data_IF_964920991234
#
_entry.id   IF_964920991234
#
_cell.length_a   1.000
_cell.length_b   1.000
_cell.length_c   1.000
_cell.angle_alpha   90.00
_cell.angle_beta   90.00
_cell.angle_gamma   90.00
#
_symmetry.space_group_name_H-M   'P 1'
#
loop_
_entity.id
_entity.type
_entity.pdbx_description
1 polymer ?
#
# COMPACT_ATOMS: atom_id res chain seq x y z
N UNK A 1 -27.76 -61.87 5.77
CA UNK A 1 -27.82 -60.45 6.36
C UNK A 1 -26.52 -60.25 6.54
N UNK A 2 -26.28 -58.69 6.03
CA UNK A 2 -25.30 -57.67 6.25
C UNK A 2 -25.53 -56.76 7.30
N UNK A 3 -24.69 -57.24 8.71
CA UNK A 3 -24.47 -55.85 9.67
C UNK A 3 -24.39 -55.05 9.34
N UNK A 4 -25.05 -53.64 9.03
CA UNK A 4 -24.54 -52.30 8.57
C UNK A 4 -24.37 -52.01 10.35
N UNK A 5 -23.15 -51.35 10.40
CA UNK A 5 -22.49 -51.01 11.91
C UNK A 5 -22.64 -49.71 11.31
N UNK A 6 -23.88 -49.02 12.06
CA UNK A 6 -24.53 -47.87 12.69
C UNK A 6 -23.20 -47.21 13.37
N UNK A 7 -23.05 -45.50 13.32
CA UNK A 7 -22.34 -45.08 14.22
C UNK A 7 -23.54 -44.54 15.37
N UNK A 8 -22.74 -44.50 16.81
CA UNK A 8 -23.51 -44.21 17.70
C UNK A 8 -24.03 -42.27 17.79
N UNK A 9 -24.64 -41.55 18.24
CA UNK A 9 -24.98 -40.46 18.40
C UNK A 9 -24.10 -39.87 19.63
N UNK A 10 -22.98 -40.54 20.17
CA UNK A 10 -21.91 -40.24 21.27
C UNK A 10 -20.64 -40.02 20.04
N UNK A 11 -20.14 -40.91 19.21
CA UNK A 11 -19.19 -40.88 18.75
C UNK A 11 -19.75 -39.77 17.39
N UNK A 12 -20.73 -39.89 16.59
CA UNK A 12 -20.61 -38.40 15.99
C UNK A 12 -20.96 -37.18 16.79
N UNK A 13 -21.04 -37.07 18.13
CA UNK A 13 -20.93 -35.53 18.78
C UNK A 13 -19.56 -35.32 19.32
N UNK A 14 -18.68 -36.25 19.73
CA UNK A 14 -17.08 -36.36 20.18
C UNK A 14 -16.78 -35.81 18.71
N UNK A 15 -16.85 -36.77 17.21
CA UNK A 15 -16.20 -36.52 16.38
C UNK A 15 -16.35 -34.73 15.54
N UNK A 16 -17.86 -34.61 15.90
CA UNK A 16 -17.84 -33.21 15.49
C UNK A 16 -17.35 -31.93 16.70
N UNK A 17 -17.67 -32.45 17.98
CA UNK A 17 -16.98 -31.73 18.66
C UNK A 17 -15.39 -30.91 18.72
N UNK A 18 -14.57 -32.66 18.22
CA UNK A 18 -13.06 -32.52 17.66
C UNK A 18 -12.80 -31.46 16.50
N UNK A 19 -13.56 -31.43 15.02
CA UNK A 19 -13.37 -31.17 14.36
C UNK A 19 -13.61 -29.62 14.38
N UNK A 20 -14.83 -29.41 15.55
CA UNK A 20 -14.86 -27.94 15.87
C UNK A 20 -14.07 -27.36 16.60
N UNK A 21 -13.72 -27.78 17.24
CA UNK A 21 -12.21 -26.89 18.11
C UNK A 21 -11.07 -27.28 17.07
N UNK A 22 -10.49 -28.06 16.61
CA UNK A 22 -9.65 -27.89 15.74
C UNK A 22 -9.49 -26.86 14.03
N UNK A 23 -10.75 -27.23 14.02
CA UNK A 23 -11.28 -25.71 12.88
C UNK A 23 -11.57 -24.72 13.63
N UNK A 24 -11.91 -24.35 14.58
CA UNK A 24 -11.66 -23.02 15.03
C UNK A 24 -10.17 -22.15 15.15
N UNK A 25 -9.51 -23.27 15.85
CA UNK A 25 -7.98 -22.88 15.96
C UNK A 25 -6.94 -23.16 14.90
N UNK A 26 -7.18 -23.19 13.78
CA UNK A 26 -7.03 -23.06 12.75
C UNK A 26 -7.42 -22.28 11.37
N UNK A 27 -8.49 -21.93 11.58
CA UNK A 27 -8.97 -21.28 10.24
C UNK A 27 -8.87 -19.70 10.58
N UNK A 28 -8.49 -19.70 11.37
CA UNK A 28 -8.03 -17.83 11.93
C UNK A 28 -6.38 -17.66 11.25
N UNK A 29 -5.81 -18.59 11.51
CA UNK A 29 -4.55 -18.54 11.31
C UNK A 29 -4.28 -19.00 9.67
N UNK A 30 -4.60 -19.85 8.72
CA UNK A 30 -5.41 -20.25 7.61
C UNK A 30 -5.47 -18.60 6.94
N UNK A 31 -6.47 -18.54 6.87
CA UNK A 31 -7.06 -16.73 6.54
C UNK A 31 -5.84 -15.40 6.92
N UNK A 32 -5.44 -15.71 8.01
CA UNK A 32 -4.49 -14.89 8.52
C UNK A 32 -3.07 -14.93 7.28
N UNK A 33 -2.26 -16.47 7.10
CA UNK A 33 -1.77 -16.44 6.31
C UNK A 33 -1.97 -16.51 4.79
N UNK A 34 -3.20 -16.56 4.20
CA UNK A 34 -3.44 -16.41 3.04
C UNK A 34 -3.62 -14.83 2.99
N UNK A 35 -4.30 -13.92 3.39
CA UNK A 35 -4.16 -12.81 3.52
C UNK A 35 -2.98 -12.22 3.47
N UNK A 36 -2.00 -12.75 4.11
CA UNK A 36 -0.62 -11.93 4.27
C UNK A 36 -0.18 -11.89 2.37
N UNK A 37 0.00 -13.40 2.13
CA UNK A 37 0.11 -13.90 0.81
C UNK A 37 -0.17 -13.28 -0.34
N UNK A 38 -1.88 -13.11 -0.13
CA UNK A 38 -2.36 -12.05 -1.03
C UNK A 38 -2.05 -10.45 -1.50
N UNK A 39 -1.84 -9.87 -0.10
CA UNK A 39 -1.16 -8.61 -0.14
C UNK A 39 -0.36 -8.05 -0.53
N UNK A 40 0.97 -9.16 -0.24
CA UNK A 40 2.22 -9.09 -0.85
C UNK A 40 2.36 -9.31 -2.26
N UNK A 41 1.49 -10.10 -2.83
CA UNK A 41 1.21 -10.31 -4.59
C UNK A 41 0.81 -9.45 -4.40
N UNK A 42 -0.09 -9.10 -4.12
CA UNK A 42 -0.96 -7.46 -5.49
C UNK A 42 -0.50 -6.11 -4.86
N UNK A 43 0.35 -6.36 -4.32
CA UNK A 43 1.39 -5.03 -3.49
C UNK A 43 2.85 -4.91 -4.82
N UNK A 44 2.73 -6.20 -4.73
CA UNK A 44 4.32 -6.39 -6.02
C UNK A 44 3.29 -5.94 -7.03
N UNK A 45 2.24 -6.63 -7.48
CA UNK A 45 1.97 -6.09 -8.58
C UNK A 45 1.39 -4.79 -9.38
N UNK A 46 0.75 -4.23 -8.18
CA UNK A 46 0.85 -2.47 -8.37
C UNK A 46 1.77 -2.23 -8.62
N UNK A 47 3.00 -2.76 -7.62
CA UNK A 47 4.55 -1.60 -7.91
C UNK A 47 4.94 -2.66 -10.13
N UNK A 48 4.70 -3.56 -10.08
CA UNK A 48 4.93 -3.34 -11.52
C UNK A 48 4.25 -2.83 -12.57
N UNK A 49 2.95 -2.52 -12.44
CA UNK A 49 2.38 -1.87 -13.30
C UNK A 49 2.54 -0.65 -13.07
N UNK A 50 2.49 0.13 -12.12
CA UNK A 50 3.63 1.72 -11.75
C UNK A 50 4.52 1.50 -12.90
N UNK A 51 5.77 0.72 -12.42
CA UNK A 51 7.13 0.69 -12.96
C UNK A 51 7.17 0.64 -14.34
N UNK A 52 5.74 -0.44 -15.08
CA UNK A 52 5.83 -0.14 -16.52
C UNK A 52 5.07 1.12 -17.03
N UNK A 53 4.24 1.80 -16.19
CA UNK A 53 3.76 2.91 -16.47
C UNK A 53 4.52 4.06 -16.76
N UNK A 54 5.22 4.43 -16.05
CA UNK A 54 6.35 5.03 -16.33
C UNK A 54 7.55 4.72 -17.17
N UNK A 55 7.85 3.50 -16.89
CA UNK A 55 8.59 3.49 -18.33
C UNK A 55 8.27 3.94 -19.87
N UNK A 56 6.71 3.58 -19.74
CA UNK A 56 6.36 3.96 -20.91
C UNK A 56 6.22 5.58 -21.45
N UNK A 57 5.96 6.16 -20.26
CA UNK A 57 5.95 7.93 -20.18
C UNK A 57 7.06 7.88 -20.22
N UNK A 58 8.65 7.58 -20.31
CA UNK A 58 10.02 7.77 -20.46
C UNK A 58 10.26 8.19 -21.45
N UNK A 59 9.53 6.85 -22.33
CA UNK A 59 9.45 7.41 -23.72
C UNK A 59 8.88 8.31 -24.48
N UNK A 60 7.96 8.64 -24.07
CA UNK A 60 7.34 9.69 -24.54
C UNK A 60 7.73 11.34 -23.99
N UNK A 61 7.74 11.30 -22.64
CA UNK A 61 8.05 12.37 -21.95
C UNK A 61 9.46 12.53 -21.43
N UNK A 62 10.75 11.94 -21.15
CA UNK A 62 12.02 11.77 -21.02
C UNK A 62 12.31 11.44 -19.88
N UNK A 63 13.62 10.89 -19.41
CA UNK A 63 13.49 10.35 -18.54
C UNK A 63 13.31 11.04 -16.78
N UNK A 64 12.65 9.96 -16.08
CA UNK A 64 11.88 10.75 -14.59
C UNK A 64 12.68 11.93 -14.62
N UNK A 65 13.70 12.17 -13.98
CA UNK A 65 14.70 13.16 -13.67
C UNK A 65 14.25 14.63 -14.00
N UNK A 66 13.97 14.15 -15.56
CA UNK A 66 13.75 15.86 -15.89
C UNK A 66 11.84 16.08 -16.12
N UNK A 67 11.32 15.07 -15.44
CA UNK A 67 9.77 15.82 -15.13
C UNK A 67 9.72 16.88 -14.07
N UNK A 68 8.70 17.43 -14.86
CA UNK A 68 8.48 18.51 -13.95
C UNK A 68 7.69 18.25 -12.91
N UNK A 69 7.69 18.23 -11.40
CA UNK A 69 7.08 17.69 -10.39
C UNK A 69 6.21 18.35 -9.91
N UNK A 70 6.53 19.84 -10.24
CA UNK A 70 6.56 21.07 -9.66
C UNK A 70 5.01 21.74 -10.55
N UNK A 71 4.81 20.91 -11.43
CA UNK A 71 3.41 21.09 -12.38
C UNK A 71 2.20 21.19 -11.72
N UNK A 72 1.22 22.45 -11.75
CA UNK A 72 -0.02 22.52 -11.07
C UNK A 72 0.45 22.77 -9.21
N UNK A 73 1.60 22.15 -9.04
CA UNK A 73 1.73 22.53 -7.15
C UNK A 73 0.85 21.74 -6.66
N UNK A 74 0.45 22.24 -5.53
CA UNK A 74 -0.09 21.63 -4.37
C UNK A 74 -1.35 21.69 -4.79
N UNK A 75 -2.01 22.52 -5.25
CA UNK A 75 -3.47 22.54 -5.73
C UNK A 75 -3.80 22.42 -7.04
N UNK A 76 -2.75 21.68 -7.91
CA UNK A 76 -3.37 20.69 -8.77
C UNK A 76 -2.45 19.74 -9.44
N UNK A 77 -2.32 18.86 -8.83
CA UNK A 77 -1.59 17.95 -8.45
C UNK A 77 -2.22 16.40 -9.55
N UNK A 78 -3.32 16.70 -9.83
CA UNK A 78 -4.20 16.37 -11.24
C UNK A 78 -3.34 16.31 -11.91
N UNK A 79 -2.94 17.54 -12.37
CA UNK A 79 -1.66 17.60 -13.94
C UNK A 79 -0.86 17.31 -14.08
N UNK A 80 0.10 16.53 -13.00
CA UNK A 80 1.53 15.55 -13.04
C UNK A 80 0.62 14.41 -13.60
N UNK A 81 0.00 13.85 -12.44
CA UNK A 81 -0.79 12.12 -12.97
C UNK A 81 -1.39 12.48 -14.26
N UNK A 82 -2.16 13.16 -14.88
CA UNK A 82 -2.57 13.38 -16.26
C UNK A 82 -1.52 13.43 -17.52
N UNK A 83 -0.53 14.06 -16.76
CA UNK A 83 0.39 14.02 -17.91
C UNK A 83 1.79 12.74 -17.75
N UNK A 84 1.84 12.41 -16.54
CA UNK A 84 2.75 11.45 -16.29
C UNK A 84 2.02 9.68 -16.31
N UNK A 85 1.40 9.40 -15.97
CA UNK A 85 0.70 8.18 -15.44
C UNK A 85 -0.45 7.96 -16.26
N UNK A 86 -1.51 8.69 -16.00
CA UNK A 86 -2.76 8.43 -16.64
C UNK A 86 -2.98 8.07 -17.90
N UNK A 87 -2.22 8.83 -18.59
CA UNK A 87 -2.42 7.73 -19.96
C UNK A 87 -1.52 6.18 -20.36
N UNK A 88 -0.80 5.83 -18.96
CA UNK A 88 -0.23 4.65 -19.63
C UNK A 88 -0.93 3.57 -18.37
N UNK A 89 -1.92 4.07 -17.74
CA UNK A 89 -2.62 3.53 -16.22
C UNK A 89 -3.75 2.77 -17.12
N UNK A 90 -4.37 1.59 -17.12
CA UNK A 90 -5.75 1.29 -17.57
C UNK A 90 -6.62 1.61 -16.29
N UNK A 91 -6.88 2.89 -16.18
CA UNK A 91 -8.18 3.50 -15.52
C UNK A 91 -9.68 3.62 -15.88
N UNK A 92 -10.29 2.64 -15.00
CA UNK A 92 -11.95 2.38 -15.44
C UNK A 92 -12.71 3.73 -14.71
N UNK A 93 -12.44 4.30 -13.44
CA UNK A 93 -13.17 5.18 -13.63
C UNK A 93 -12.58 6.16 -12.54
N UNK A 94 -12.67 7.43 -12.37
CA UNK A 94 -12.00 8.69 -11.35
C UNK A 94 -13.12 8.98 -10.47
N UNK A 95 -13.04 9.15 -9.37
CA UNK A 95 -13.90 10.13 -8.60
C UNK A 95 -13.26 11.33 -8.12
N UNK A 96 -13.87 12.39 -7.87
CA UNK A 96 -13.83 13.23 -7.73
C UNK A 96 -13.83 13.37 -6.06
N UNK A 97 -12.38 14.22 -5.02
CA UNK A 97 -12.75 14.30 -3.42
C UNK A 97 -14.68 14.40 -2.97
N UNK A 98 -15.17 15.28 -3.89
CA UNK A 98 -16.50 15.61 -3.93
C UNK A 98 -17.01 14.22 -4.25
N UNK A 99 -17.19 13.26 -4.81
CA UNK A 99 -18.25 12.13 -4.73
C UNK A 99 -17.53 10.41 -4.65
N UNK A 100 -16.27 11.18 -3.77
CA UNK A 100 -15.76 9.92 -2.80
C UNK A 100 -16.48 9.57 -2.05
N UNK A 101 -16.95 8.11 -1.95
CA UNK A 101 -17.83 7.87 -0.68
C UNK A 101 -17.25 7.82 1.04
N UNK A 102 -18.19 8.94 1.79
CA UNK A 102 -17.64 9.55 2.80
C UNK A 102 -17.46 8.49 4.15
N UNK A 103 -17.93 7.42 3.62
CA UNK A 103 -18.08 6.26 4.82
C UNK A 103 -16.79 5.58 4.97
N UNK A 104 -16.13 5.80 3.66
CA UNK A 104 -14.86 5.34 3.77
C UNK A 104 -13.66 5.90 4.60
N UNK A 105 -13.46 5.66 5.32
CA UNK A 105 -12.39 5.35 6.62
C UNK A 105 -11.03 4.64 6.16
N UNK A 106 -9.96 4.88 6.73
CA UNK A 106 -8.55 4.41 6.96
C UNK A 106 -8.04 4.59 8.29
N UNK A 107 -7.60 3.95 8.42
CA UNK A 107 -6.53 3.33 9.75
C UNK A 107 -5.32 3.48 9.89
N UNK A 108 -4.16 4.07 10.69
CA UNK A 108 -3.08 3.18 10.83
C UNK A 108 -2.63 2.20 10.97
N UNK A 109 -1.66 1.29 10.94
CA UNK A 109 -1.56 0.40 11.78
C UNK A 109 -1.57 -0.01 13.19
N UNK A 110 -1.14 1.60 13.97
CA UNK A 110 -1.75 1.75 15.13
C UNK A 110 -3.01 1.40 15.66
N UNK A 111 -4.11 2.11 14.61
CA UNK A 111 -5.70 2.00 14.79
C UNK A 111 -6.05 3.29 15.04
N UNK A 112 -5.01 4.40 14.96
CA UNK A 112 -5.20 5.66 15.10
C UNK A 112 -6.41 6.14 13.70
N UNK A 113 -7.06 6.87 13.83
CA UNK A 113 -7.39 7.47 12.56
C UNK A 113 -6.37 8.07 11.63
N UNK A 114 -6.21 7.68 10.29
CA UNK A 114 -5.52 8.23 9.10
C UNK A 114 -6.13 8.74 8.18
N UNK A 115 -7.08 8.93 7.91
CA UNK A 115 -8.30 9.86 6.67
C UNK A 115 -7.00 11.06 6.48
N UNK A 116 -6.32 11.87 7.09
CA UNK A 116 -5.22 13.26 7.05
C UNK A 116 -4.50 12.60 6.22
N UNK A 117 -3.82 11.35 6.50
CA UNK A 117 -2.58 11.00 6.43
C UNK A 117 -2.31 10.93 4.80
N UNK A 118 -1.66 11.55 4.16
CA UNK A 118 -1.59 11.64 2.80
C UNK A 118 -3.08 12.09 2.22
N UNK A 119 -3.46 13.31 2.48
CA UNK A 119 -4.65 13.41 2.06
C UNK A 119 -5.81 12.51 1.39
N UNK A 120 -5.66 11.69 1.93
CA UNK A 120 -6.43 10.09 0.92
C UNK A 120 -8.08 10.65 1.30
N UNK A 121 -8.62 11.51 1.69
CA UNK A 121 -10.44 11.99 1.36
C UNK A 121 -10.38 13.40 0.44
N UNK A 122 -9.45 14.32 0.29
CA UNK A 122 -9.96 15.95 0.38
C UNK A 122 -9.61 16.54 -0.54
N UNK A 123 -8.33 15.87 -0.74
CA UNK A 123 -7.35 16.67 -2.23
C UNK A 123 -7.07 16.21 -3.56
N UNK A 124 -7.03 14.89 -3.44
CA UNK A 124 -6.48 14.45 -4.66
C UNK A 124 -7.98 13.35 -5.42
N UNK A 125 -7.86 13.80 -6.65
CA UNK A 125 -8.84 12.77 -7.29
C UNK A 125 -8.60 11.04 -7.11
N UNK A 126 -9.27 10.12 -7.22
CA UNK A 126 -9.18 8.59 -7.24
C UNK A 126 -8.98 8.02 -8.02
N UNK A 127 -8.22 7.43 -8.59
CA UNK A 127 -8.13 6.85 -9.74
C UNK A 127 -8.23 5.32 -9.13
N UNK A 128 -9.11 4.32 -10.31
CA UNK A 128 -9.76 2.54 -9.91
C UNK A 128 -9.15 2.50 -10.87
N UNK A 129 -7.79 1.26 -11.21
CA UNK A 129 -7.64 0.48 -11.78
C UNK A 129 -8.19 -0.21 -12.40
N UNK A 130 -8.34 -0.98 -13.28
CA UNK A 130 -9.00 -2.67 -13.75
C UNK A 130 -8.74 -3.56 -13.43
N UNK A 131 -8.02 -3.80 -12.30
CA UNK A 131 -7.90 -4.86 -11.53
C UNK A 131 -8.72 -4.72 -10.17
N UNK A 132 -9.20 -2.91 -9.67
CA UNK A 132 -9.68 -3.00 -8.64
C UNK A 132 -8.73 -2.06 -7.55
N UNK A 133 -7.78 -1.72 -7.87
CA UNK A 133 -6.44 -1.46 -6.98
C UNK A 133 -7.19 0.18 -7.40
N UNK A 134 -6.91 1.27 -5.98
CA UNK A 134 -7.35 2.86 -6.28
C UNK A 134 -6.09 3.38 -6.11
N UNK A 135 -5.53 4.08 -6.63
CA UNK A 135 -4.72 5.38 -6.24
C UNK A 135 -5.51 6.16 -5.41
N UNK A 136 -5.03 6.83 -4.07
CA UNK A 136 -5.76 7.29 -3.44
C UNK A 136 -5.63 8.90 -3.29
N UNK A 137 -3.93 9.04 -3.42
CA UNK A 137 -3.54 10.31 -3.72
C UNK A 137 -2.15 10.37 -4.43
N UNK A 138 -2.22 11.94 -4.88
CA UNK A 138 -1.02 12.11 -5.46
C UNK A 138 -0.43 13.65 -5.18
N UNK A 139 0.45 13.41 -4.11
CA UNK A 139 0.75 14.78 -3.75
C UNK A 139 2.28 15.11 -3.76
N UNK A 140 2.00 16.34 -4.27
CA UNK A 140 3.70 17.44 -4.30
C UNK A 140 3.73 17.30 -2.86
N UNK A 141 5.71 17.08 -2.59
CA UNK A 141 6.17 17.58 -1.64
C UNK A 141 7.62 17.49 -1.81
N UNK A 142 8.21 18.12 -1.23
CA UNK A 142 9.27 18.37 -1.03
C UNK A 142 9.82 17.64 -0.08
N UNK A 143 10.95 16.53 -0.57
CA UNK A 143 12.10 15.67 0.18
C UNK A 143 13.14 16.96 0.34
N UNK A 144 14.08 16.43 0.96
CA UNK A 144 15.20 17.11 0.90
C UNK A 144 16.74 16.04 0.61
N UNK A 145 17.59 16.22 -0.33
CA UNK A 145 19.31 15.50 -0.55
C UNK A 145 19.66 15.49 0.77
N UNK A 146 21.20 14.84 0.35
CA UNK A 146 22.38 14.86 1.49
C UNK A 146 22.40 16.50 2.19
N UNK A 147 22.58 17.59 1.11
CA UNK A 147 22.81 19.14 1.44
C UNK A 147 21.93 19.87 2.03
N UNK A 148 20.51 19.08 1.99
CA UNK A 148 19.50 19.85 2.75
C UNK A 148 19.00 20.71 1.63
N UNK A 149 19.25 20.51 0.25
CA UNK A 149 18.22 21.18 -0.92
C UNK A 149 16.99 20.55 -0.89
N UNK A 150 15.97 21.10 -1.04
CA UNK A 150 14.62 20.76 -1.43
C UNK A 150 14.56 20.32 -2.35
N UNK A 151 14.21 18.87 -3.07
CA UNK A 151 14.12 18.37 -4.21
C UNK A 151 12.75 18.03 -3.88
N UNK A 152 12.15 18.61 -5.53
CA UNK A 152 10.30 18.23 -5.43
C UNK A 152 9.96 16.30 -5.93
N UNK A 153 9.24 16.03 -5.06
CA UNK A 153 8.19 14.63 -5.32
C UNK A 153 7.39 14.39 -5.49
N UNK A 154 6.48 13.39 -5.98
CA UNK A 154 5.07 13.35 -5.97
C UNK A 154 5.22 11.75 -5.00
N UNK A 155 4.43 11.98 -3.89
CA UNK A 155 3.67 10.87 -2.92
C UNK A 155 2.27 10.32 -3.58
N UNK A 156 2.59 9.18 -4.06
CA UNK A 156 1.49 8.35 -4.06
C UNK A 156 0.92 7.26 -3.36
N UNK A 157 -0.34 7.61 -2.76
CA UNK A 157 -0.95 6.45 -1.71
C UNK A 157 -2.20 5.58 -2.46
N UNK A 158 -1.86 4.11 -2.30
CA UNK A 158 -2.64 3.08 -3.04
C UNK A 158 -2.64 2.01 -1.83
N UNK A 159 -4.69 1.83 -2.37
CA UNK A 159 -5.43 0.60 -2.21
C UNK A 159 -5.48 -0.28 -3.24
N UNK A 160 -4.99 -1.05 -2.19
CA UNK A 160 -4.85 -2.54 -2.94
C UNK A 160 -5.82 -3.38 -3.13
N UNK A 161 -6.56 -3.50 -2.45
CA UNK A 161 -7.92 -4.13 -2.00
C UNK A 161 -9.41 -3.34 -2.73
N UNK A 162 -9.49 -1.80 -2.81
CA UNK A 162 -10.25 -0.65 -3.43
C UNK A 162 -11.17 -0.55 -2.16
N UNK A 163 -12.42 -1.33 -2.56
CA UNK A 163 -13.84 -0.58 -1.78
C UNK A 163 -13.81 -1.99 -0.43
N UNK A 164 -13.09 -2.76 -0.74
CA UNK A 164 -13.17 -4.12 -0.17
C UNK A 164 -12.47 -3.72 1.56
N UNK A 165 -13.05 -4.18 2.43
CA UNK A 165 -12.27 -4.26 3.51
C UNK A 165 -11.43 -4.74 3.77
N UNK A 166 -9.99 -4.96 5.05
CA UNK A 166 -9.99 -3.75 5.73
C UNK A 166 -9.28 -2.48 4.53
N UNK A 167 -9.29 -1.38 5.13
CA UNK A 167 -8.80 -0.04 4.87
C UNK A 167 -7.80 0.40 5.61
N UNK A 168 -6.77 -0.17 6.32
CA UNK A 168 -5.33 -0.22 7.07
C UNK A 168 -3.98 0.04 6.35
N UNK A 169 -3.50 1.36 6.72
CA UNK A 169 -1.85 1.30 6.51
C UNK A 169 -1.23 0.24 6.97
N UNK A 170 -0.11 -0.17 5.75
CA UNK A 170 0.37 -2.07 6.09
C UNK A 170 -0.48 -3.28 6.03
N UNK A 171 -1.74 -3.05 5.31
CA UNK A 171 -2.49 -4.57 4.85
C UNK A 171 -2.70 -4.09 3.64
N UNK A 172 -3.56 -2.97 3.22
CA UNK A 172 -4.22 -2.92 2.40
C UNK A 172 -3.72 -1.80 1.61
N UNK A 173 -3.78 -0.66 2.26
CA UNK A 173 -3.27 0.96 1.86
C UNK A 173 -1.63 1.11 2.73
N UNK A 174 -0.87 1.59 1.05
CA UNK A 174 0.39 1.65 1.05
C UNK A 174 1.05 2.74 0.40
N UNK A 175 2.27 3.09 0.45
CA UNK A 175 3.18 4.89 0.44
C UNK A 175 4.10 4.31 -0.56
N UNK A 176 4.10 5.46 -1.56
CA UNK A 176 5.34 5.30 -2.28
C UNK A 176 5.68 6.70 -2.38
N UNK A 177 6.27 7.15 -3.77
CA UNK A 177 6.82 7.92 -4.03
C UNK A 177 7.69 8.07 -5.58
N UNK A 178 7.21 8.82 -6.23
CA UNK A 178 8.29 9.32 -7.93
C UNK A 178 8.90 10.39 -7.15
N UNK A 179 10.15 9.96 -7.58
CA UNK A 179 11.60 10.73 -7.30
C UNK A 179 12.33 11.16 -8.49
N UNK A 180 12.94 12.47 -8.29
CA UNK A 180 14.19 12.95 -9.77
C UNK A 180 15.43 11.49 -10.02
N UNK A 181 15.81 10.84 -9.12
CA UNK A 181 16.28 10.42 -8.89
C UNK A 181 16.67 9.10 -8.60
N UNK A 182 15.59 8.81 -8.23
CA UNK A 182 15.02 7.17 -7.07
C UNK A 182 14.22 6.65 -8.07
N UNK A 183 13.12 7.47 -9.09
CA UNK A 183 12.37 7.09 -9.62
C UNK A 183 11.17 6.55 -8.86
N UNK A 184 10.38 5.17 -8.88
CA UNK A 184 9.32 5.07 -7.96
C UNK A 184 9.65 4.04 -7.15
N UNK A 185 9.83 4.41 -5.94
CA UNK A 185 10.18 3.97 -4.53
C UNK A 185 9.36 4.25 -3.46
N UNK A 186 9.22 3.03 -2.39
CA UNK A 186 8.66 3.04 -1.21
C UNK A 186 8.46 3.69 -0.68
N UNK A 187 7.96 4.64 0.22
CA UNK A 187 8.03 5.25 1.32
C UNK A 187 9.16 5.14 2.27
N UNK A 188 9.46 6.06 2.71
CA UNK A 188 10.90 6.05 3.12
C UNK A 188 12.54 5.36 2.27
N UNK A 189 12.29 5.51 1.38
CA UNK A 189 13.48 5.60 0.38
C UNK A 189 14.04 6.95 0.00
N UNK A 190 15.08 7.75 -0.37
CA UNK A 190 15.43 8.39 -0.73
C UNK A 190 14.88 9.59 -0.29
N UNK A 191 14.62 11.08 -0.94
CA UNK A 191 14.02 12.28 -0.61
C UNK A 191 13.38 12.35 0.09
N UNK A 192 12.16 11.66 0.29
CA UNK A 192 11.48 11.30 1.10
C UNK A 192 10.98 10.60 2.20
N UNK A 193 12.39 9.80 2.69
CA UNK A 193 12.68 9.22 4.01
C UNK A 193 12.01 9.87 5.13
N UNK A 194 12.16 10.80 5.61
CA UNK A 194 12.17 11.36 6.63
C UNK A 194 13.23 11.91 7.63
N UNK A 195 14.41 11.29 7.06
CA UNK A 195 15.79 11.70 7.78
C UNK A 195 16.75 12.34 6.86
N UNK A 196 17.45 13.08 7.21
CA UNK A 196 18.77 13.42 6.14
C UNK A 196 19.68 12.76 5.45
N UNK A 197 19.96 12.34 4.60
CA UNK A 197 20.66 11.45 3.46
C UNK A 197 20.54 10.06 4.08
N UNK A 198 19.27 9.74 4.28
CA UNK A 198 18.98 8.18 4.41
C UNK A 198 18.63 7.32 2.81
N UNK A 199 19.57 6.95 2.27
CA UNK A 199 19.21 6.56 1.21
C UNK A 199 19.11 4.90 1.24
N UNK A 200 18.67 4.45 2.27
CA UNK A 200 19.14 3.00 2.80
C UNK A 200 17.67 2.19 2.38
N UNK A 201 17.69 1.71 1.53
CA UNK A 201 17.09 0.28 1.69
C UNK A 201 17.44 -0.65 2.96
N UNK A 202 17.04 -0.31 3.97
CA UNK A 202 17.64 -0.62 5.30
C UNK A 202 15.92 -1.55 6.11
N UNK A 203 16.44 -3.07 6.48
CA UNK A 203 14.54 -3.85 6.72
C UNK A 203 14.35 -2.81 8.87
N UNK A 204 15.80 -2.44 9.27
CA UNK A 204 15.40 -1.98 10.77
C UNK A 204 14.64 -0.87 9.99
N UNK A 205 15.16 0.45 9.13
CA UNK A 205 14.80 1.54 8.98
C UNK A 205 13.30 1.58 8.73
N UNK A 206 12.97 0.66 7.78
CA UNK A 206 11.80 0.07 7.75
C UNK A 206 10.43 0.27 8.98
N UNK A 207 11.18 -0.38 9.84
CA UNK A 207 10.52 -1.31 11.24
C UNK A 207 10.63 -0.34 11.87
N UNK A 208 11.52 0.83 12.59
CA UNK A 208 11.56 1.95 13.11
C UNK A 208 11.51 3.23 13.03
N UNK A 209 12.16 3.52 11.68
CA UNK A 209 12.51 4.80 11.63
C UNK A 209 11.58 5.89 11.26
N UNK A 210 12.01 7.14 11.07
CA UNK A 210 11.45 8.03 10.33
C UNK A 210 10.30 8.87 11.37
N UNK A 211 9.95 9.91 11.07
CA UNK A 211 8.65 10.43 12.27
C UNK A 211 7.21 9.76 12.54
N UNK A 212 7.22 8.76 13.02
CA UNK A 212 6.54 8.13 13.55
C UNK A 212 5.59 7.01 12.31
N UNK A 213 6.45 6.93 11.25
CA UNK A 213 6.53 6.36 9.85
C UNK A 213 6.70 5.09 9.51
N UNK A 214 7.35 4.05 10.56
CA UNK A 214 8.04 2.63 10.51
C UNK A 214 6.66 2.27 10.88
N UNK A 215 7.28 0.71 9.85
CA UNK A 215 6.43 -0.43 9.96
C UNK A 215 6.61 -1.56 11.41
N UNK A 216 5.64 -0.70 11.99
CA UNK A 216 5.18 -1.49 13.82
C UNK A 216 4.02 -0.70 13.90
N UNK A 217 3.78 -1.65 15.69
CA UNK A 217 1.71 -1.33 16.29
C UNK A 217 2.05 0.08 16.43
N UNK A 218 3.54 1.18 16.72
CA UNK A 218 3.59 1.64 17.92
C UNK A 218 3.45 3.15 17.05
N UNK A 219 3.83 2.68 15.66
CA UNK A 219 3.95 3.90 14.33
C UNK A 219 2.36 4.33 13.75
N UNK A 220 2.85 4.82 12.75
CA UNK A 220 1.61 5.01 11.59
C UNK A 220 1.66 3.61 10.47
N UNK A 221 2.82 2.59 10.00
CA UNK A 221 3.00 1.93 9.14
C UNK A 221 3.16 2.11 7.90
N UNK A 222 3.69 3.48 7.80
CA UNK A 222 3.72 4.40 6.01
C UNK A 222 5.19 3.61 5.51
N UNK A 223 5.88 3.31 6.33
CA UNK A 223 6.80 2.91 5.35
C UNK A 223 6.97 0.86 5.20
N UNK A 224 5.62 0.37 5.21
CA UNK A 224 5.20 -0.88 5.29
C UNK A 224 5.52 -1.27 3.78
N UNK A 225 5.12 -0.52 2.64
CA UNK A 225 5.65 -1.19 1.28
C UNK A 225 6.75 -1.44 1.52
N UNK A 226 8.11 -0.50 2.05
CA UNK A 226 9.45 -0.87 2.17
C UNK A 226 9.82 -1.93 2.54
N UNK A 227 9.30 -2.26 3.86
CA UNK A 227 9.65 -3.64 4.34
C UNK A 227 9.16 -5.05 3.78
N UNK A 228 8.26 -4.52 2.88
CA UNK A 228 7.79 -5.76 2.26
C UNK A 228 8.75 -6.09 0.95
N UNK A 229 8.78 -4.86 0.22
CA UNK A 229 9.25 -5.30 -0.92
C UNK A 229 11.40 -5.47 -0.47
N UNK A 230 11.83 -5.33 0.93
CA UNK A 230 13.07 -5.50 1.03
C UNK A 230 13.08 -6.75 1.64
N UNK A 231 11.76 -7.37 2.34
CA UNK A 231 11.67 -9.01 2.13
C UNK A 231 11.34 -10.03 1.40
N UNK A 232 11.32 -9.55 -0.09
CA UNK A 232 11.25 -10.01 -1.36
C UNK A 232 9.78 -10.29 -1.17
N UNK A 233 9.28 -9.42 -1.00
CA UNK A 233 7.90 -9.28 -1.69
C UNK A 233 7.02 -10.35 -0.57
N UNK A 234 7.50 -10.70 0.09
CA UNK A 234 7.19 -11.55 1.61
C UNK A 234 6.27 -10.80 2.95
N UNK A 235 5.45 -10.96 3.59
CA UNK A 235 4.93 -10.71 4.81
C UNK A 235 5.42 -11.75 5.77
N UNK A 236 6.53 -11.53 6.80
CA UNK A 236 7.56 -12.25 7.49
C UNK A 236 6.50 -12.32 8.93
N UNK A 237 6.88 -13.00 9.75
CA UNK A 237 6.27 -13.86 11.03
C UNK A 237 6.00 -12.28 11.98
N UNK A 238 7.42 -11.79 11.37
CA UNK A 238 7.68 -10.06 12.53
C UNK A 238 6.96 -9.29 11.79
N UNK A 239 6.12 -9.15 10.88
CA UNK A 239 5.97 -7.93 10.12
C UNK A 239 4.11 -7.47 11.28
N UNK A 240 3.95 -6.20 11.51
CA UNK A 240 2.78 -6.12 11.95
C UNK A 240 2.02 -6.70 11.95
N UNK A 241 1.40 -7.47 11.26
CA UNK A 241 -0.13 -7.83 10.97
C UNK A 241 -1.24 -7.71 11.38
#
# INVERSE_FOLDING_TARGET
>A
MLKLNAFTIAEVLITLGIIGIVAAMTLPSLIGNYQKKQTAIQLKKFYSVMQQAINLSELQNGDIKYWDFEIGGNAHTEIFTNTYLTPYLKIIKTYMPEDFPADIHYKCINGKNCDSYGEVKNNNPKLVLIDGTMILATDFVYGYDIDNNPVPAINIIVDINGFKKPNQYGRDVFAFSIQPDFGFVPAGVGYTSAIQGAASYDRNWFLTGGNERGCNRKQNGFFCAGLIMFDGWEIKDDYPW
#
